data_IF_348920333159
#
_entry.id   IF_348920333159
#
_cell.length_a   1.000
_cell.length_b   1.000
_cell.length_c   1.000
_cell.angle_alpha   90.00
_cell.angle_beta   90.00
_cell.angle_gamma   90.00
#
_symmetry.space_group_name_H-M   'P 1'
#
loop_
_entity.id
_entity.type
_entity.pdbx_description
1 polymer ?
#
# COMPACT_ATOMS: atom_id res chain seq x y z
N UNK A 1 -9.72 17.53 8.84
CA UNK A 1 -7.61 17.23 7.99
C UNK A 1 -7.92 15.87 7.11
N UNK A 2 -6.85 15.90 6.32
CA UNK A 2 -6.78 14.62 5.82
C UNK A 2 -6.01 13.91 6.21
N UNK A 3 -6.49 12.32 6.15
CA UNK A 3 -5.05 11.52 6.92
C UNK A 3 -5.08 10.31 5.38
N UNK A 4 -4.48 9.39 6.02
CA UNK A 4 -3.85 8.14 5.59
C UNK A 4 -5.47 7.08 6.11
N UNK A 5 -6.13 6.24 5.82
CA UNK A 5 -7.18 5.10 5.71
C UNK A 5 -6.32 3.73 5.40
N UNK A 6 -6.19 2.74 6.08
CA UNK A 6 -6.01 1.74 5.56
C UNK A 6 -6.96 0.83 4.56
N UNK A 7 -6.67 0.30 3.25
CA UNK A 7 -7.48 0.15 2.55
C UNK A 7 -6.57 -1.80 2.25
N UNK A 8 -7.76 -2.63 1.94
CA UNK A 8 -7.15 -3.74 1.45
C UNK A 8 -7.92 -4.29 -0.11
N UNK A 9 -7.54 -4.83 -0.59
CA UNK A 9 -7.92 -5.54 -1.77
C UNK A 9 -8.16 -7.04 -1.92
N UNK A 10 -7.30 -7.24 -1.33
CA UNK A 10 -6.83 -9.12 -1.28
C UNK A 10 -6.01 -9.41 -0.07
N UNK A 11 -5.91 -10.44 0.18
CA UNK A 11 -5.17 -11.50 1.43
C UNK A 11 -3.49 -11.14 1.80
N UNK A 12 -3.17 -10.36 0.79
CA UNK A 12 -1.35 -10.17 0.20
C UNK A 12 -0.86 -9.70 1.47
N UNK A 13 -1.61 -8.65 1.92
CA UNK A 13 -1.15 -8.22 3.30
C UNK A 13 -0.78 -8.89 4.21
N UNK A 14 -1.92 -9.95 4.74
CA UNK A 14 -1.59 -11.22 5.91
C UNK A 14 -0.77 -11.75 5.37
N UNK A 15 -0.04 -12.03 4.54
CA UNK A 15 1.08 -13.17 3.61
C UNK A 15 2.41 -12.18 4.08
N UNK A 16 2.45 -11.03 4.14
CA UNK A 16 3.90 -10.59 3.50
C UNK A 16 4.27 -9.92 4.70
N UNK A 17 3.30 -9.67 5.80
CA UNK A 17 3.77 -8.74 6.67
C UNK A 17 3.97 -9.60 8.00
N UNK A 18 5.23 -9.24 8.90
CA UNK A 18 4.72 -9.30 10.27
C UNK A 18 3.37 -9.66 11.18
N UNK A 19 2.53 -8.71 10.64
CA UNK A 19 1.36 -8.47 11.22
C UNK A 19 1.01 -7.58 10.11
N UNK A 20 -0.45 -7.91 10.00
CA UNK A 20 -1.10 -6.74 8.93
C UNK A 20 -1.95 -6.02 9.60
N UNK A 21 -2.14 -4.49 9.53
CA UNK A 21 -3.45 -3.07 9.94
C UNK A 21 -4.51 -4.07 9.46
N UNK A 22 -5.60 -3.97 10.48
CA UNK A 22 -6.77 -3.78 10.58
C UNK A 22 -7.50 -3.01 9.41
N UNK A 23 -8.44 -3.38 8.29
CA UNK A 23 -9.05 -2.81 7.10
C UNK A 23 -9.77 -1.72 7.59
N UNK A 24 -9.44 -0.54 7.11
CA UNK A 24 -10.26 0.76 7.74
C UNK A 24 -9.58 1.38 8.99
N UNK A 25 -8.77 1.58 9.73
CA UNK A 25 -7.69 1.88 10.52
C UNK A 25 -7.67 2.66 10.47
N UNK A 26 -6.92 4.17 10.96
CA UNK A 26 -6.18 5.55 10.50
C UNK A 26 -4.38 4.81 10.17
N UNK A 27 -3.94 5.35 9.28
CA UNK A 27 -2.40 5.07 9.38
C UNK A 27 -1.69 6.33 9.64
N UNK A 28 -0.44 5.74 9.55
CA UNK A 28 0.74 6.80 9.30
C UNK A 28 2.01 5.93 8.59
N UNK A 29 2.85 6.96 8.57
CA UNK A 29 3.88 6.05 7.80
C UNK A 29 4.59 5.30 8.63
N UNK A 30 5.08 5.69 9.78
CA UNK A 30 4.91 4.45 11.08
C UNK A 30 7.07 4.67 10.55
N UNK A 31 7.72 5.02 10.01
CA UNK A 31 9.12 4.92 9.85
C UNK A 31 9.95 4.86 11.22
N UNK A 32 9.84 5.46 12.39
CA UNK A 32 9.98 5.17 13.82
C UNK A 32 10.43 4.04 14.03
N UNK A 33 9.44 2.98 14.08
CA UNK A 33 9.83 1.12 14.45
C UNK A 33 10.75 0.38 13.70
N UNK A 34 11.32 1.51 12.44
CA UNK A 34 12.59 0.92 12.11
C UNK A 34 13.79 1.43 12.48
N UNK A 35 13.55 2.78 13.03
CA UNK A 35 15.00 3.42 13.55
C UNK A 35 15.90 3.12 14.08
N UNK A 36 15.48 1.97 14.73
CA UNK A 36 16.89 1.44 16.10
C UNK A 36 17.05 0.46 15.09
N UNK A 37 16.68 -0.40 13.65
CA UNK A 37 16.92 -1.64 13.36
C UNK A 37 18.45 -1.59 12.53
N UNK A 38 19.13 -2.64 12.78
CA UNK A 38 20.04 -2.79 11.97
C UNK A 38 20.05 -3.54 10.22
N UNK A 39 20.92 -2.91 9.37
CA UNK A 39 20.44 -3.40 8.24
C UNK A 39 20.04 -4.91 8.28
N UNK A 40 21.19 -5.57 8.89
CA UNK A 40 21.44 -6.99 8.52
C UNK A 40 19.81 -7.49 9.51
N UNK A 41 19.08 -7.23 10.15
CA UNK A 41 17.73 -7.38 10.58
C UNK A 41 16.47 -7.04 10.24
N UNK A 42 16.97 -6.30 8.95
CA UNK A 42 15.98 -6.35 8.33
C UNK A 42 15.42 -6.91 7.03
N UNK A 43 15.16 -8.04 7.22
CA UNK A 43 15.11 -9.57 6.93
C UNK A 43 13.84 -10.17 6.58
N UNK A 44 13.15 -10.70 5.51
CA UNK A 44 12.00 -11.33 5.42
C UNK A 44 10.89 -10.63 5.32
N UNK A 45 9.57 -10.88 6.48
CA UNK A 45 8.65 -10.45 6.54
C UNK A 45 8.53 -8.59 7.11
N UNK A 46 10.18 -8.51 7.97
CA UNK A 46 10.16 -7.07 8.31
C UNK A 46 10.54 -6.47 6.82
N UNK A 47 11.53 -6.65 6.20
CA UNK A 47 12.00 -6.22 5.28
C UNK A 47 10.76 -5.71 4.51
N UNK A 48 9.89 -6.87 4.40
CA UNK A 48 8.97 -6.22 3.38
C UNK A 48 7.44 -4.89 3.80
N UNK A 49 7.32 -5.08 5.52
CA UNK A 49 6.73 -4.12 6.13
C UNK A 49 7.77 -2.99 6.54
N UNK A 50 9.43 -3.00 6.35
CA UNK A 50 10.07 -1.37 6.09
C UNK A 50 9.68 -0.90 4.31
N UNK A 51 9.69 -1.89 3.40
CA UNK A 51 10.26 -1.39 2.69
C UNK A 51 8.76 -1.02 1.88
N UNK A 52 7.15 -1.33 2.35
CA UNK A 52 6.39 -0.82 1.68
C UNK A 52 5.38 -0.69 2.39
N UNK A 53 5.15 -0.93 3.66
CA UNK A 53 4.26 -0.80 4.73
C UNK A 53 3.62 0.66 5.56
N UNK A 54 2.49 1.25 5.17
CA UNK A 54 1.81 2.42 6.19
C UNK A 54 2.00 1.23 7.40
N UNK A 55 1.95 1.78 8.33
CA UNK A 55 1.59 1.58 9.60
C UNK A 55 0.39 2.24 10.31
N UNK A 56 -0.94 0.99 10.53
CA UNK A 56 -1.94 0.96 11.13
C UNK A 56 -1.76 1.79 12.76
N UNK A 57 -3.24 2.36 13.15
CA UNK A 57 -3.50 2.65 14.24
C UNK A 57 -5.13 2.08 14.58
N UNK A 58 -5.39 1.81 15.71
CA UNK A 58 -4.29 0.78 16.81
C UNK A 58 -3.37 -0.35 16.79
N UNK A 59 -3.74 -1.15 15.32
CA UNK A 59 -3.14 -2.43 15.60
C UNK A 59 -1.67 -2.65 15.68
N UNK A 60 -1.27 -1.14 15.06
CA UNK A 60 0.29 -1.23 14.64
C UNK A 60 1.18 -2.40 13.86
N UNK A 61 -0.09 -3.01 12.67
CA UNK A 61 -0.08 -3.58 12.03
C UNK A 61 0.46 -2.85 10.53
N UNK A 62 0.82 -3.54 9.36
CA UNK A 62 1.36 -3.13 8.59
C UNK A 62 0.13 -2.89 7.42
N UNK A 63 0.10 -1.88 6.21
CA UNK A 63 -0.54 -2.11 4.97
C UNK A 63 -0.17 -1.77 3.95
N UNK A 64 -0.11 -2.54 2.55
CA UNK A 64 0.88 -1.91 1.33
C UNK A 64 0.30 -0.72 0.81
N UNK A 65 -1.11 -0.45 1.03
CA UNK A 65 -1.84 0.69 0.68
C UNK A 65 -3.06 1.52 1.35
N UNK A 66 -2.85 3.07 1.58
CA UNK A 66 -3.96 3.67 1.85
C UNK A 66 -5.15 4.31 1.29
N UNK A 67 -5.63 4.83 1.29
CA UNK A 67 -6.69 5.86 1.07
C UNK A 67 -6.63 6.91 1.66
N UNK A 68 -6.26 8.33 1.26
CA UNK A 68 -6.62 9.54 1.20
C UNK A 68 -8.36 9.73 2.32
N UNK A 69 -8.32 10.09 3.14
CA UNK A 69 -9.60 9.80 3.76
C UNK A 69 -9.88 11.56 4.75
N UNK A 70 -11.24 12.09 4.82
CA UNK A 70 -11.03 13.32 6.16
C UNK A 70 -11.16 13.01 7.63
N UNK A 71 -10.19 13.37 8.26
CA UNK A 71 -10.74 12.75 9.47
C UNK A 71 -11.25 13.94 10.18
N UNK A 72 -12.26 13.83 11.88
CA UNK A 72 -12.71 14.54 12.41
C UNK A 72 -11.45 15.03 13.48
N UNK A 73 -11.84 15.54 14.21
CA UNK A 73 -11.01 16.08 15.52
C UNK A 73 -11.23 14.86 16.53
N UNK A 74 -11.83 14.22 16.63
CA UNK A 74 -11.65 13.08 17.61
C UNK A 74 -11.02 11.76 17.04
N UNK A 75 -11.34 11.63 15.68
CA UNK A 75 -10.50 10.55 15.08
C UNK A 75 -8.54 10.73 15.47
N UNK A 76 -8.51 12.02 15.08
CA UNK A 76 -7.21 12.72 15.48
C UNK A 76 -6.94 12.49 16.94
N UNK A 77 -7.73 12.75 17.84
CA UNK A 77 -7.71 13.01 19.17
C UNK A 77 -6.71 10.99 19.02
N UNK A 78 -7.90 9.80 19.04
CA UNK A 78 -7.77 8.81 18.94
C UNK A 78 -6.24 8.36 19.08
N UNK A 79 -6.05 8.70 17.33
CA UNK A 79 -5.07 8.11 16.98
C UNK A 79 -4.03 8.80 17.88
N UNK A 80 -3.85 9.94 17.93
CA UNK A 80 -2.31 10.75 18.91
C UNK A 80 -2.72 9.44 20.49
N UNK A 81 -3.72 10.15 21.21
CA UNK A 81 -3.93 8.48 22.24
C UNK A 81 -2.85 7.38 22.17
N UNK A 82 -3.15 6.26 21.47
CA UNK A 82 -2.41 5.23 20.78
C UNK A 82 -1.23 5.51 20.29
N UNK A 83 -0.71 6.79 19.63
CA UNK A 83 0.64 6.99 19.90
C UNK A 83 1.50 6.68 20.90
N UNK A 84 0.89 7.81 21.61
CA UNK A 84 1.01 7.92 22.89
C UNK A 84 1.63 7.43 23.78
N UNK A 85 0.62 5.73 23.89
CA UNK A 85 0.87 4.84 24.76
C UNK A 85 1.70 4.10 24.01
N UNK A 86 1.81 3.90 22.64
CA UNK A 86 2.75 3.16 22.14
C UNK A 86 4.24 3.76 22.55
N UNK A 87 3.88 5.45 22.58
CA UNK A 87 5.63 5.58 22.79
C UNK A 87 6.50 5.16 23.86
N UNK A 88 5.22 5.41 25.15
CA UNK A 88 5.69 5.13 26.28
C UNK A 88 6.04 4.13 26.73
N UNK A 89 5.24 3.32 25.83
CA UNK A 89 5.15 1.34 26.23
C UNK A 89 6.18 0.76 25.80
N UNK A 90 6.32 1.01 24.40
CA UNK A 90 7.20 0.40 23.93
C UNK A 90 8.31 0.57 22.99
N UNK A 91 8.40 2.49 23.31
CA UNK A 91 9.60 3.06 22.69
C UNK A 91 10.16 3.88 23.66
N UNK A 92 9.81 3.21 24.75
CA UNK A 92 10.26 4.06 26.26
C UNK A 92 10.55 5.84 26.24
N UNK A 93 9.37 5.96 25.94
CA UNK A 93 9.31 7.82 25.78
C UNK A 93 9.70 8.39 26.92
N UNK A 94 10.54 9.60 27.56
CA UNK A 94 10.53 9.77 28.86
C UNK A 94 9.75 10.66 29.56
N UNK A 95 8.71 10.97 29.07
CA UNK A 95 6.79 11.46 29.29
C UNK A 95 6.40 11.54 28.62
N UNK A 96 5.18 11.69 28.99
CA UNK A 96 3.56 12.04 27.98
C UNK A 96 3.69 12.85 27.28
N UNK A 97 4.13 14.21 27.54
CA UNK A 97 4.25 15.63 26.75
C UNK A 97 5.43 15.24 25.41
N UNK A 98 6.51 14.48 25.62
CA UNK A 98 7.60 14.18 24.12
C UNK A 98 6.72 13.12 23.49
N UNK A 99 6.12 11.94 24.14
CA UNK A 99 5.44 11.07 23.47
C UNK A 99 3.97 11.65 22.83
N UNK A 100 3.50 12.48 23.24
CA UNK A 100 2.51 13.88 22.57
C UNK A 100 2.97 14.13 21.73
N UNK A 101 4.48 15.00 21.15
CA UNK A 101 4.77 16.00 20.57
C UNK A 101 5.33 15.07 19.35
N UNK A 102 5.51 13.81 19.69
CA UNK A 102 6.16 12.91 19.07
C UNK A 102 4.87 12.26 18.12
N UNK A 103 4.21 12.43 18.50
CA UNK A 103 2.39 11.36 18.05
C UNK A 103 2.07 12.45 17.10
N UNK A 104 2.13 13.96 17.73
CA UNK A 104 1.58 15.30 16.70
C UNK A 104 2.36 15.71 15.37
N UNK A 105 3.85 15.44 15.67
CA UNK A 105 4.54 15.07 14.51
C UNK A 105 4.07 13.82 13.72
N UNK A 106 4.20 12.82 13.51
CA UNK A 106 3.43 11.68 13.22
C UNK A 106 2.19 11.94 12.17
N UNK A 107 1.83 12.32 12.68
CA UNK A 107 0.41 12.45 12.47
C UNK A 107 0.26 13.91 11.37
N UNK A 108 0.77 14.87 11.75
CA UNK A 108 0.68 15.77 11.10
C UNK A 108 1.92 15.67 9.19
N UNK A 109 3.08 15.22 9.28
CA UNK A 109 3.84 14.21 8.61
C UNK A 109 2.59 13.53 7.40
N UNK A 110 2.02 12.47 7.70
CA UNK A 110 1.05 11.71 7.35
C UNK A 110 -0.11 13.19 6.44
N UNK A 111 -0.42 13.72 7.40
CA UNK A 111 -1.30 15.02 7.25
C UNK A 111 -1.03 16.28 5.52
N UNK A 112 -0.12 16.10 5.90
CA UNK A 112 0.86 16.79 5.01
C UNK A 112 0.84 16.15 3.27
N UNK A 113 1.57 14.86 3.36
CA UNK A 113 1.31 13.90 2.46
C UNK A 113 0.15 14.07 2.06
N UNK A 114 -1.32 13.62 2.91
CA UNK A 114 -2.45 13.59 2.13
C UNK A 114 -3.18 15.07 1.78
N UNK A 115 -2.69 16.19 2.16
CA UNK A 115 -3.61 17.59 1.69
C UNK A 115 -2.97 17.83 0.09
N UNK A 116 -1.76 17.14 0.08
CA UNK A 116 -1.68 17.72 -1.95
C UNK A 116 -2.84 16.61 -2.57
N UNK A 117 -3.39 15.54 -1.77
CA UNK A 117 -4.45 14.31 -2.55
C UNK A 117 -5.49 14.95 -2.45
N UNK A 118 -6.73 14.25 -3.71
CA UNK A 118 -8.17 14.23 -3.35
C UNK A 118 -8.82 13.78 -2.41
N UNK A 119 -9.67 12.89 -1.50
CA UNK A 119 -10.04 12.05 -0.88
C UNK A 119 -10.58 10.84 -2.07
N UNK A 120 -10.09 9.67 -1.60
CA UNK A 120 -10.04 8.19 -2.58
C UNK A 120 -8.89 8.26 -3.16
N UNK A 121 -7.90 9.09 -3.12
CA UNK A 121 -7.06 8.69 -3.81
C UNK A 121 -6.51 7.29 -3.19
N UNK A 122 -5.68 6.40 -3.60
CA UNK A 122 -4.37 5.63 -3.24
C UNK A 122 -3.08 6.06 -3.01
N UNK A 123 -2.66 5.64 -1.85
CA UNK A 123 -1.10 5.91 -1.79
C UNK A 123 -0.37 5.05 -1.28
N UNK A 124 0.86 4.38 -2.24
CA UNK A 124 1.99 3.49 -1.77
C UNK A 124 3.19 4.38 -1.58
N UNK A 125 3.73 3.21 -0.12
CA UNK A 125 5.39 4.21 -0.04
C UNK A 125 6.26 3.14 -0.60
N UNK A 126 7.49 3.83 -0.46
CA UNK A 126 8.48 2.75 -0.47
C UNK A 126 9.73 3.64 0.23
N UNK A 127 10.72 2.80 1.33
CA UNK A 127 11.38 3.17 2.04
C UNK A 127 12.76 2.48 1.55
N UNK A 128 14.18 3.67 1.60
CA UNK A 128 14.93 2.73 1.24
C UNK A 128 15.93 3.19 2.70
N UNK A 129 16.99 2.60 2.91
CA UNK A 129 18.18 2.75 4.06
C UNK A 129 19.09 3.68 3.33
N UNK A 130 19.24 4.62 3.74
CA UNK A 130 20.63 5.24 3.17
C UNK A 130 21.92 5.75 3.89
N UNK A 131 23.00 6.29 3.78
CA UNK A 131 23.62 7.00 4.81
C UNK A 131 23.04 7.84 5.93
N UNK A 132 22.32 8.37 5.14
CA UNK A 132 21.57 9.94 6.13
C UNK A 132 20.45 8.98 6.76
N UNK A 133 20.41 7.70 6.83
CA UNK A 133 18.84 7.38 7.74
C UNK A 133 17.69 6.87 6.64
N UNK A 134 16.55 6.94 7.23
CA UNK A 134 15.37 6.29 5.70
C UNK A 134 14.93 7.50 5.42
N UNK A 135 15.20 6.87 3.64
CA UNK A 135 14.25 7.79 2.71
C UNK A 135 12.94 7.26 2.58
N UNK A 136 12.22 8.01 2.72
CA UNK A 136 10.37 7.68 1.90
C UNK A 136 9.94 8.52 0.83
N UNK A 137 9.76 7.38 0.19
CA UNK A 137 8.43 8.07 -1.46
C UNK A 137 7.76 7.70 -1.36
N UNK A 138 6.30 8.49 -1.92
CA UNK A 138 4.89 8.18 -1.70
C UNK A 138 4.40 8.44 -3.77
N UNK A 139 3.79 7.47 -3.76
CA UNK A 139 3.18 7.44 -4.89
C UNK A 139 1.81 7.19 -4.94
N UNK A 140 0.95 8.28 -5.79
CA UNK A 140 -0.37 8.32 -5.84
C UNK A 140 -0.63 7.88 -6.84
N UNK A 141 -2.06 6.82 -6.19
CA UNK A 141 -2.25 6.70 -7.54
C UNK A 141 -4.24 6.85 -7.96
N UNK A 142 -4.06 7.57 -8.83
CA UNK A 142 -5.30 8.34 -8.64
C UNK A 142 -6.47 7.35 -9.52
N UNK A 143 -7.37 7.26 -9.34
CA UNK A 143 -8.08 6.59 -10.06
C UNK A 143 -8.76 7.36 -11.48
N UNK A 144 -9.06 6.95 -12.61
CA UNK A 144 -9.01 6.99 -13.93
C UNK A 144 -10.32 7.49 -13.77
N UNK A 145 -10.57 8.86 -14.58
CA UNK A 145 -11.96 9.45 -14.06
C UNK A 145 -12.66 9.16 -15.48
N UNK A 146 -12.13 8.26 -16.07
CA UNK A 146 -12.90 7.84 -17.52
C UNK A 146 -12.83 5.97 -17.43
N UNK A 147 -13.17 5.48 -16.31
CA UNK A 147 -13.86 4.37 -16.59
C UNK A 147 -15.23 4.32 -16.39
N UNK A 148 -15.56 5.42 -17.20
CA UNK A 148 -17.60 5.09 -18.51
C UNK A 148 -17.17 4.56 -19.60
N UNK A 149 -17.18 3.29 -19.76
CA UNK A 149 -17.62 2.25 -20.81
C UNK A 149 -16.24 1.65 -21.61
N UNK A 150 -14.90 1.58 -20.85
CA UNK A 150 -14.22 0.39 -21.83
C UNK A 150 -14.53 -0.64 -21.28
N UNK A 151 -15.10 -1.59 -21.97
CA UNK A 151 -14.84 -3.04 -22.42
C UNK A 151 -13.47 -3.52 -21.74
N UNK A 152 -13.30 -4.01 -20.90
CA UNK A 152 -12.10 -4.62 -20.10
C UNK A 152 -11.64 -5.77 -21.22
N UNK A 153 -12.07 -6.76 -21.62
CA UNK A 153 -12.43 -7.60 -22.61
C UNK A 153 -12.91 -7.52 -23.15
N UNK A 154 -12.05 -7.67 -24.94
CA UNK A 154 -12.41 -7.71 -26.03
C UNK A 154 -11.76 -9.27 -25.84
N UNK A 155 -12.71 -9.96 -26.43
CA UNK A 155 -12.67 -11.83 -26.25
C UNK A 155 -12.07 -11.62 -27.77
N UNK A 156 -10.99 -12.14 -28.33
CA UNK A 156 -10.93 -12.00 -29.78
C UNK A 156 -10.97 -13.91 -30.00
N UNK A 157 -12.25 -13.89 -30.87
CA UNK A 157 -12.80 -14.93 -31.23
C UNK A 157 -11.73 -15.67 -32.01
N UNK A 158 -11.30 -17.09 -32.19
CA UNK A 158 -9.82 -17.42 -32.32
C UNK A 158 -10.35 -18.15 -33.42
N UNK A 159 -11.44 -17.91 -34.52
CA UNK A 159 -12.22 -18.89 -35.43
C UNK A 159 -11.86 -18.32 -36.37
N UNK A 160 -10.42 -17.72 -36.82
CA UNK A 160 -9.52 -17.06 -37.80
C UNK A 160 -8.51 -17.85 -38.19
N UNK A 161 -8.51 -19.33 -37.22
CA UNK A 161 -6.73 -20.12 -38.02
C UNK A 161 -7.68 -21.32 -38.56
N UNK A 162 -8.88 -21.91 -38.96
CA UNK A 162 -9.33 -23.01 -39.71
C UNK A 162 -9.49 -22.87 -40.92
N UNK A 163 -9.20 -21.84 -42.00
CA UNK A 163 -9.57 -22.08 -43.01
C UNK A 163 -8.50 -22.23 -44.29
N UNK A 164 -7.24 -22.56 -43.40
CA UNK A 164 -6.02 -22.96 -44.49
C UNK A 164 -5.65 -24.38 -44.51
N UNK A 165 -7.02 -25.42 -44.62
CA UNK A 165 -7.13 -27.12 -44.43
C UNK A 165 -7.63 -27.44 -45.40
N UNK A 166 -8.08 -26.80 -46.20
CA UNK A 166 -9.08 -27.45 -47.59
C UNK A 166 -8.33 -26.79 -48.90
N UNK A 167 -7.32 -26.72 -49.30
CA UNK A 167 -6.35 -26.80 -50.37
C UNK A 167 -4.97 -28.25 -50.44
N UNK A 168 -5.57 -29.76 -50.87
CA UNK A 168 -4.57 -30.37 -50.64
C UNK A 168 -5.52 -31.75 -51.00
N UNK A 169 -6.30 -31.92 -51.80
CA UNK A 169 -6.71 -33.36 -52.16
C UNK A 169 -7.48 -33.89 -53.73
N UNK A 170 -6.69 -32.88 -54.71
CA UNK A 170 -7.74 -33.21 -56.06
C UNK A 170 -6.60 -33.42 -56.82
N UNK A 171 -4.98 -33.60 -56.42
CA UNK A 171 -3.93 -34.35 -57.37
C UNK A 171 -3.53 -35.47 -57.10
N UNK A 172 -4.34 -36.35 -56.72
CA UNK A 172 -4.26 -37.78 -56.40
C UNK A 172 -4.58 -39.04 -56.95
N UNK A 173 -5.51 -38.74 -58.35
CA UNK A 173 -6.42 -39.38 -59.14
C UNK A 173 -5.53 -38.99 -60.47
N UNK A 174 -4.58 -39.16 -61.22
CA UNK A 174 -4.14 -39.18 -62.60
C UNK A 174 -2.88 -39.82 -63.00
N UNK A 175 -2.57 -40.64 -62.16
CA UNK A 175 -1.32 -41.54 -61.70
C UNK A 175 -1.13 -43.20 -61.78
N UNK A 176 -2.79 -43.66 -62.32
CA UNK A 176 -2.64 -45.03 -62.78
C UNK A 176 -3.22 -44.99 -63.55
N UNK A 177 -2.63 -45.12 -65.02
CA UNK A 177 -2.93 -45.79 -66.55
C UNK A 177 -1.72 -45.81 -66.82
#
# INVERSE_FOLDING_TARGET
MKLARVIRFDRSDLNIFPHAADEGEWAITGSFSFADLKEDEITGKVKQAFSNGFMGVPSFGYSTLVSVATAKGNDVEAITDHLVERFITAYGAPSQDLARAAAEEEIQFIADICSEHKTGTLLSLTRTMTADGIRESFRAIAKADSCSNQQLWTIVDDDAANDDARLGDEDAKDMLR
#
